data_IF_334869619848
#
_entry.id   IF_334869619848
#
_cell.length_a   1.000
_cell.length_b   1.000
_cell.length_c   1.000
_cell.angle_alpha   90.00
_cell.angle_beta   90.00
_cell.angle_gamma   90.00
#
_symmetry.space_group_name_H-M   'P 1'
#
loop_
_entity.id
_entity.type
_entity.pdbx_description
1 polymer ?
#
# COMPACT_ATOMS: atom_id res chain seq x y z
N UNK A 1 5.99 -15.01 35.15
CA UNK A 1 5.71 -14.53 36.97
C UNK A 1 4.40 -13.88 36.56
N UNK A 2 4.18 -12.88 35.78
CA UNK A 2 2.88 -11.62 36.10
C UNK A 2 2.04 -12.29 35.07
N UNK A 3 2.18 -13.62 34.11
CA UNK A 3 0.83 -14.23 33.40
C UNK A 3 0.35 -15.16 34.34
N UNK A 4 1.36 -15.61 35.07
CA UNK A 4 0.56 -16.59 35.83
C UNK A 4 -0.12 -16.35 36.85
N UNK A 5 0.35 -15.07 37.55
CA UNK A 5 -0.15 -14.53 38.74
C UNK A 5 -1.92 -13.57 38.22
N UNK A 6 -1.85 -13.34 36.72
CA UNK A 6 -2.84 -12.88 36.83
C UNK A 6 -3.82 -13.26 35.54
N UNK A 7 -3.68 -14.94 35.34
CA UNK A 7 -4.19 -15.52 34.62
C UNK A 7 -4.08 -15.77 33.22
N UNK A 8 -3.13 -15.16 32.39
CA UNK A 8 -2.97 -14.10 31.20
C UNK A 8 -2.24 -15.26 30.64
N UNK A 9 -2.63 -15.63 29.29
CA UNK A 9 -2.28 -16.99 28.24
C UNK A 9 -1.11 -16.10 27.27
N UNK A 10 -0.68 -14.99 27.11
CA UNK A 10 0.04 -14.11 27.01
C UNK A 10 0.44 -13.05 27.28
N UNK A 11 1.29 -12.12 26.83
CA UNK A 11 1.82 -11.25 27.46
C UNK A 11 0.99 -9.95 26.78
N UNK A 12 0.66 -9.27 27.45
CA UNK A 12 -0.83 -7.87 26.66
C UNK A 12 -0.11 -6.66 26.56
N UNK A 13 0.94 -6.55 27.06
CA UNK A 13 1.98 -5.53 26.89
C UNK A 13 2.72 -5.71 25.53
N UNK A 14 2.64 -6.20 24.45
CA UNK A 14 3.21 -6.31 23.39
C UNK A 14 3.55 -5.15 22.37
N UNK A 15 4.45 -4.51 21.94
CA UNK A 15 4.74 -3.45 21.28
C UNK A 15 4.56 -3.28 19.68
N UNK A 16 3.88 -4.98 19.43
CA UNK A 16 3.76 -5.41 18.15
C UNK A 16 2.00 -5.51 18.44
N UNK A 17 1.30 -4.33 17.20
CA UNK A 17 0.08 -4.72 17.29
C UNK A 17 -0.68 -5.56 16.93
N UNK A 18 -1.55 -6.56 17.41
CA UNK A 18 -1.95 -7.90 17.34
C UNK A 18 -3.66 -7.68 16.88
N UNK A 19 -4.11 -7.89 15.66
CA UNK A 19 -5.23 -7.76 15.12
C UNK A 19 -5.77 -8.48 15.76
N UNK A 20 -6.27 -9.40 16.20
CA UNK A 20 -6.90 -10.33 17.04
C UNK A 20 -7.58 -9.65 18.59
N UNK A 21 -6.67 -8.53 18.67
CA UNK A 21 -6.94 -7.48 20.04
C UNK A 21 -7.61 -6.03 19.65
N UNK A 22 -7.93 -6.15 17.96
CA UNK A 22 -8.01 -4.91 17.79
C UNK A 22 -9.41 -4.48 18.26
N UNK A 23 -9.67 -3.50 18.88
CA UNK A 23 -11.23 -2.44 19.21
C UNK A 23 -11.51 -1.76 17.95
N UNK A 24 -12.39 -2.30 17.17
CA UNK A 24 -13.01 -0.98 16.10
C UNK A 24 -14.25 -0.03 16.42
N UNK A 25 -13.53 0.90 16.62
CA UNK A 25 -14.80 2.08 16.94
C UNK A 25 -15.35 2.01 15.30
N UNK A 26 -16.66 2.69 15.38
CA UNK A 26 -17.50 3.06 14.53
C UNK A 26 -16.67 3.68 13.02
N UNK A 27 -16.24 4.80 13.43
CA UNK A 27 -14.99 5.29 12.46
C UNK A 27 -13.72 4.75 11.47
N UNK A 28 -13.24 3.54 12.58
CA UNK A 28 -12.28 2.37 12.22
C UNK A 28 -13.15 1.56 11.42
N UNK A 29 -14.43 1.19 11.74
CA UNK A 29 -15.30 -0.02 10.40
C UNK A 29 -15.50 0.86 9.27
N UNK A 30 -16.19 2.11 9.65
CA UNK A 30 -16.68 3.32 7.87
C UNK A 30 -15.43 3.26 7.10
N UNK A 31 -14.15 3.57 7.82
CA UNK A 31 -12.75 3.89 7.31
C UNK A 31 -12.62 2.44 6.66
N UNK A 32 -12.41 1.28 6.74
CA UNK A 32 -12.14 0.32 6.64
C UNK A 32 -13.12 -0.56 5.62
N UNK A 33 -14.00 -0.10 5.67
CA UNK A 33 -14.89 -0.38 4.31
C UNK A 33 -14.80 0.52 3.21
N UNK A 34 -14.36 1.53 3.76
CA UNK A 34 -14.04 3.01 2.68
C UNK A 34 -12.69 2.37 1.92
N UNK A 35 -11.64 1.15 2.48
CA UNK A 35 -10.86 1.38 1.64
C UNK A 35 -11.18 0.28 1.39
N UNK A 36 -11.68 -1.02 1.69
CA UNK A 36 -12.14 -1.69 0.90
C UNK A 36 -12.67 -1.72 -0.49
N UNK A 37 -14.15 -0.89 0.02
CA UNK A 37 -14.52 -0.69 -1.19
C UNK A 37 -13.83 0.01 -2.51
N UNK A 38 -12.95 0.78 -1.95
CA UNK A 38 -11.76 1.52 -3.15
C UNK A 38 -10.86 0.46 -3.60
N UNK A 39 -10.44 -0.21 -3.21
CA UNK A 39 -9.77 -1.36 -3.67
C UNK A 39 -10.77 -2.37 -4.31
N UNK A 40 -11.79 -2.89 -3.92
CA UNK A 40 -12.58 -3.97 -4.57
C UNK A 40 -13.38 -3.57 -5.76
N UNK A 41 -14.31 -2.58 -5.14
CA UNK A 41 -15.10 -1.57 -6.35
C UNK A 41 -14.68 -1.11 -7.76
N UNK A 42 -13.51 -0.58 -7.20
CA UNK A 42 -12.61 1.10 -8.10
C UNK A 42 -13.40 2.22 -7.84
N UNK A 43 -14.34 2.40 -6.80
CA UNK A 43 -15.51 3.21 -6.97
C UNK A 43 -14.73 4.96 -6.96
N UNK A 44 -14.04 5.13 -7.92
CA UNK A 44 -13.98 6.82 -8.25
C UNK A 44 -12.38 7.26 -8.57
N UNK A 45 -11.71 6.87 -9.30
CA UNK A 45 -10.33 7.43 -9.18
C UNK A 45 -8.67 6.55 -8.87
N UNK A 46 -8.80 5.78 -8.12
CA UNK A 46 -7.84 5.17 -7.55
C UNK A 46 -7.10 4.84 -6.47
N UNK A 47 -7.59 6.47 -6.04
CA UNK A 47 -6.75 7.06 -4.64
C UNK A 47 -7.25 6.82 -3.45
N UNK A 48 -7.30 6.52 -2.46
CA UNK A 48 -7.67 6.33 -0.83
C UNK A 48 -6.66 6.77 0.04
N UNK A 49 -7.66 8.25 -0.01
CA UNK A 49 -6.31 8.66 1.77
C UNK A 49 -7.01 8.10 3.02
N UNK A 50 -6.27 7.88 3.48
CA UNK A 50 -6.86 7.40 5.17
C UNK A 50 -5.90 8.68 6.23
N UNK A 51 -6.38 9.80 6.74
CA UNK A 51 -6.26 10.91 7.73
C UNK A 51 -6.32 10.07 8.67
N UNK A 52 -5.41 10.65 9.67
CA UNK A 52 -5.75 11.18 11.34
C UNK A 52 -4.36 11.49 11.97
N UNK A 53 -5.33 11.79 13.39
CA UNK A 53 -3.76 12.06 14.56
C UNK A 53 -2.99 10.52 14.49
N UNK A 54 -1.78 11.17 14.95
CA UNK A 54 -0.98 9.78 15.51
C UNK A 54 -1.29 9.44 16.37
N UNK A 55 -1.34 7.95 16.52
CA UNK A 55 -1.86 6.79 17.92
C UNK A 55 -3.42 6.65 17.05
N UNK A 56 -3.70 6.87 15.98
CA UNK A 56 -4.94 6.96 15.68
C UNK A 56 -5.76 5.26 15.48
N UNK A 57 -4.51 4.69 15.62
CA UNK A 57 -4.40 2.97 14.80
C UNK A 57 -4.81 2.82 13.11
N UNK A 58 -3.80 4.14 12.50
CA UNK A 58 -4.09 3.98 11.00
C UNK A 58 -3.28 2.72 10.41
N UNK A 59 -2.10 2.75 10.98
CA UNK A 59 -1.09 1.74 11.02
C UNK A 59 -2.36 0.29 10.76
N UNK A 60 -2.82 -0.24 12.30
CA UNK A 60 -3.89 -1.14 12.33
C UNK A 60 -4.63 -1.28 11.81
N UNK A 61 -5.05 -0.43 11.11
CA UNK A 61 -6.16 -0.46 9.85
C UNK A 61 -5.80 -0.72 8.73
N UNK A 62 -4.26 -0.34 7.85
CA UNK A 62 -3.87 -1.04 7.07
C UNK A 62 -3.41 -2.99 7.22
N UNK A 63 -3.03 -2.76 8.10
CA UNK A 63 -2.60 -4.14 8.44
C UNK A 63 -4.14 -5.28 8.81
N UNK A 64 -5.59 -4.82 9.03
CA UNK A 64 -6.20 -5.01 9.17
C UNK A 64 -7.03 -5.42 7.37
N UNK A 65 -6.43 -4.22 6.82
CA UNK A 65 -6.88 -3.82 5.31
C UNK A 65 -6.68 -5.32 4.51
N UNK A 66 -5.04 -5.63 4.71
CA UNK A 66 -4.27 -6.53 4.25
C UNK A 66 -4.62 -7.93 4.74
N UNK A 67 -5.23 -8.53 5.82
CA UNK A 67 -6.14 -9.77 5.91
C UNK A 67 -7.47 -9.93 5.49
N UNK A 68 -8.27 -8.72 5.20
CA UNK A 68 -9.61 -8.93 4.20
C UNK A 68 -9.28 -9.08 2.73
N UNK A 69 -8.48 -8.39 2.17
CA UNK A 69 -7.99 -8.45 0.19
C UNK A 69 -8.42 -9.88 0.10
N UNK A 70 -8.63 -10.42 -1.12
CA UNK A 70 -8.97 -11.19 -1.90
C UNK A 70 -7.57 -11.92 -2.17
N UNK A 71 -7.61 -12.55 -2.25
CA UNK A 71 -6.28 -13.93 -2.89
C UNK A 71 -6.03 -13.46 -4.50
N UNK A 72 -7.35 -12.80 -4.86
CA UNK A 72 -6.99 -12.05 -6.46
C UNK A 72 -6.17 -10.62 -6.85
N UNK A 73 -6.02 -9.97 -5.54
CA UNK A 73 -5.70 -8.67 -5.59
C UNK A 73 -3.83 -9.15 -4.64
N UNK A 74 -3.02 -8.45 -5.22
CA UNK A 74 -1.55 -8.24 -5.55
C UNK A 74 -1.47 -6.88 -4.74
N UNK A 75 -0.46 -7.31 -3.68
CA UNK A 75 -0.09 -5.38 -3.07
C UNK A 75 1.19 -5.13 -3.25
N UNK A 76 1.45 -4.10 -2.92
CA UNK A 76 3.00 -3.80 -2.85
C UNK A 76 2.84 -2.75 -1.33
N UNK A 77 3.55 -3.27 -0.40
CA UNK A 77 3.26 -2.09 1.30
C UNK A 77 4.38 -1.75 1.34
N UNK A 78 4.81 -0.31 1.45
CA UNK A 78 5.68 0.47 1.40
C UNK A 78 5.37 1.30 3.00
N UNK A 79 5.81 1.04 3.48
CA UNK A 79 5.97 1.00 5.37
C UNK A 79 7.29 2.42 5.77
N UNK A 80 8.33 2.73 4.65
CA UNK A 80 9.19 3.59 4.94
C UNK A 80 9.39 4.30 3.15
N UNK A 81 8.36 5.24 3.31
CA UNK A 81 8.35 6.24 1.91
C UNK A 81 9.80 6.95 2.38
N UNK A 82 10.26 7.34 2.81
CA UNK A 82 11.99 8.39 2.74
C UNK A 82 12.62 7.56 1.67
N UNK A 83 12.00 7.64 0.31
CA UNK A 83 12.91 7.19 -0.67
C UNK A 83 13.10 8.06 -1.62
N UNK A 84 13.85 7.68 -2.47
CA UNK A 84 14.14 8.85 -3.77
C UNK A 84 12.82 8.04 -4.80
N UNK A 85 12.53 8.39 -5.77
CA UNK A 85 11.41 8.12 -7.00
C UNK A 85 11.74 7.12 -7.07
N UNK A 86 13.58 6.09 -7.41
CA UNK A 86 13.94 5.17 -8.36
C UNK A 86 13.92 4.05 -6.89
N UNK A 87 14.11 4.57 -6.23
CA UNK A 87 14.24 3.24 -5.03
C UNK A 87 12.73 3.01 -4.27
N UNK A 88 11.83 3.74 -4.59
CA UNK A 88 10.42 3.96 -4.24
C UNK A 88 9.95 2.49 -5.66
N UNK A 89 10.39 2.97 -6.95
CA UNK A 89 9.63 1.96 -7.74
C UNK A 89 10.40 0.58 -7.65
N UNK A 90 11.68 0.46 -7.03
CA UNK A 90 12.32 -0.37 -6.61
C UNK A 90 12.10 -1.10 -5.75
N UNK A 91 11.24 -0.96 -4.69
CA UNK A 91 10.61 -1.58 -3.62
C UNK A 91 9.12 -1.79 -4.23
N UNK A 92 8.87 -1.18 -4.69
CA UNK A 92 7.11 -1.88 -5.37
C UNK A 92 7.28 -2.86 -6.58
N UNK A 93 8.45 -2.59 -7.12
CA UNK A 93 8.66 -3.90 -8.01
C UNK A 93 8.95 -5.22 -7.03
N UNK A 94 9.96 -4.92 -5.93
CA UNK A 94 10.29 -6.10 -5.49
C UNK A 94 9.08 -6.77 -5.09
N UNK A 95 8.34 -5.91 -3.67
CA UNK A 95 6.77 -5.99 -3.09
C UNK A 95 5.69 -7.19 -4.12
N UNK A 96 5.83 -6.74 -5.63
CA UNK A 96 5.19 -7.38 -6.63
C UNK A 96 6.15 -8.57 -7.16
N UNK A 97 7.35 -8.98 -6.77
CA UNK A 97 7.92 -9.70 -7.15
C UNK A 97 8.44 -9.76 -8.67
N UNK A 98 8.08 -8.61 -8.97
CA UNK A 98 8.34 -8.24 -10.50
C UNK A 98 10.07 -8.49 -10.56
N UNK A 99 10.42 -9.58 -11.72
CA UNK A 99 11.87 -9.74 -12.16
C UNK A 99 12.55 -8.28 -12.91
N UNK A 100 13.68 -7.97 -11.85
CA UNK A 100 14.09 -7.03 -12.86
C UNK A 100 15.67 -7.49 -13.56
N UNK A 101 15.13 -7.48 -14.71
CA UNK A 101 16.64 -8.12 -15.60
C UNK A 101 17.78 -6.96 -15.06
N UNK A 102 19.27 -7.88 -14.94
CA UNK A 102 20.50 -7.22 -14.13
C UNK A 102 21.08 -7.30 -13.05
N UNK A 103 20.65 -7.84 -12.25
CA UNK A 103 20.99 -8.42 -10.83
C UNK A 103 21.92 -9.27 -10.80
N UNK A 104 22.45 -9.95 -11.53
CA UNK A 104 23.54 -10.83 -11.53
C UNK A 104 25.42 -9.94 -11.04
N UNK A 105 25.12 -8.48 -10.80
CA UNK A 105 25.95 -8.08 -10.51
C UNK A 105 25.84 -6.41 -10.03
N UNK A 106 25.80 -7.08 -8.32
CA UNK A 106 25.59 -5.36 -7.45
C UNK A 106 25.74 -4.64 -7.44
N UNK A 107 25.70 -4.12 -8.92
CA UNK A 107 24.98 -2.33 -8.72
C UNK A 107 24.64 -1.84 -9.78
N UNK A 108 23.40 -2.48 -10.78
CA UNK A 108 22.49 -1.87 -11.26
C UNK A 108 21.05 -1.64 -10.93
N UNK A 109 21.20 -0.28 -10.08
CA UNK A 109 20.02 0.40 -10.27
C UNK A 109 19.37 0.47 -11.72
N UNK A 110 18.07 -0.35 -11.42
CA UNK A 110 17.11 0.46 -12.52
C UNK A 110 17.10 1.76 -12.97
N UNK A 111 17.16 2.09 -14.63
CA UNK A 111 17.00 3.17 -14.86
C UNK A 111 15.53 3.70 -14.17
N UNK A 112 14.90 4.74 -14.23
CA UNK A 112 13.63 5.06 -13.87
C UNK A 112 12.62 4.27 -14.88
N UNK A 113 12.97 4.31 -16.26
CA UNK A 113 12.75 4.17 -17.10
C UNK A 113 11.96 2.75 -17.04
N UNK A 114 12.85 1.93 -16.91
CA UNK A 114 13.39 0.51 -17.10
C UNK A 114 12.63 -0.45 -15.61
N UNK A 115 12.29 0.57 -14.62
CA UNK A 115 11.47 -0.05 -13.32
C UNK A 115 10.00 0.33 -14.18
N UNK A 116 9.74 1.54 -14.52
CA UNK A 116 8.09 1.78 -14.70
C UNK A 116 8.08 1.31 -16.01
N UNK A 117 9.10 0.83 -17.03
CA UNK A 117 7.88 -0.41 -18.13
C UNK A 117 7.94 -1.59 -17.43
N UNK A 118 8.71 -2.00 -16.87
CA UNK A 118 8.38 -3.28 -16.22
C UNK A 118 7.32 -3.19 -15.13
N UNK A 119 7.48 -2.42 -14.62
CA UNK A 119 5.81 -2.26 -13.96
C UNK A 119 4.77 -1.97 -14.51
N UNK A 120 4.55 -1.29 -15.81
CA UNK A 120 3.74 -1.58 -16.70
C UNK A 120 3.56 -2.52 -17.64
N UNK A 121 4.08 -3.48 -17.90
CA UNK A 121 3.86 -5.02 -18.12
C UNK A 121 3.64 -5.61 -17.47
N UNK A 122 3.81 -5.98 -15.92
CA UNK A 122 3.60 -6.30 -14.79
C UNK A 122 1.87 -6.08 -14.71
N UNK A 123 1.28 -5.01 -14.83
CA UNK A 123 0.27 -3.76 -14.46
C UNK A 123 -0.92 -5.25 -15.22
N UNK A 124 -0.23 -4.94 -17.02
CA UNK A 124 -0.96 -5.69 -18.04
C UNK A 124 -1.52 -6.74 -17.80
N UNK A 125 -0.14 -7.27 -17.67
CA UNK A 125 -0.52 -9.23 -17.49
C UNK A 125 -1.46 -9.77 -16.21
N UNK A 126 -1.28 -9.09 -14.84
CA UNK A 126 -2.13 -9.19 -14.09
C UNK A 126 -3.61 -8.41 -14.39
N UNK A 127 -3.85 -7.25 -15.09
CA UNK A 127 -5.01 -7.05 -15.57
C UNK A 127 -5.50 -8.47 -16.56
N UNK A 128 -4.93 -8.52 -17.46
CA UNK A 128 -5.16 -10.05 -18.12
C UNK A 128 -5.38 -11.13 -17.58
N UNK A 129 -5.29 -11.54 -16.82
CA UNK A 129 -5.18 -12.50 -15.63
C UNK A 129 -6.50 -12.14 -14.69
N UNK A 130 -7.43 -11.26 -14.86
CA UNK A 130 -8.26 -10.74 -13.80
C UNK A 130 -8.00 -10.47 -12.64
N UNK A 131 -6.82 -10.32 -12.05
CA UNK A 131 -6.01 -9.78 -10.85
C UNK A 131 -5.53 -8.00 -10.16
N UNK A 132 -6.04 -7.78 -9.06
CA UNK A 132 -6.03 -6.74 -9.12
C UNK A 132 -4.43 -6.02 -8.63
N UNK A 133 -4.34 -4.75 -8.31
CA UNK A 133 -3.27 -4.76 -7.90
C UNK A 133 -3.57 -3.46 -6.74
N UNK A 134 -2.84 -3.65 -5.58
CA UNK A 134 -3.11 -2.39 -4.88
C UNK A 134 -1.99 -1.75 -4.08
N UNK A 135 -1.40 -0.13 -4.32
CA UNK A 135 -0.67 -0.14 -3.64
C UNK A 135 -0.33 0.89 -2.35
N UNK A 136 -0.04 0.29 -1.32
CA UNK A 136 -0.56 0.70 -0.04
C UNK A 136 1.04 1.59 0.80
N UNK A 137 0.46 2.75 0.91
CA UNK A 137 2.04 3.29 1.60
C UNK A 137 1.59 4.01 2.67
N UNK A 138 1.89 3.50 3.81
CA UNK A 138 2.48 3.81 5.23
C UNK A 138 3.18 5.36 5.41
N UNK A 139 2.59 6.27 6.34
CA UNK A 139 3.69 7.07 6.31
C UNK A 139 4.07 8.52 5.31
N UNK A 140 2.88 8.43 4.42
CA UNK A 140 2.93 8.64 3.15
C UNK A 140 3.27 10.34 2.66
N UNK A 141 2.79 11.22 4.64
CA UNK A 141 3.60 12.29 4.33
C UNK A 141 5.08 12.78 4.09
N UNK A 142 5.79 11.43 4.59
CA UNK A 142 7.19 11.16 4.17
C UNK A 142 8.10 10.94 2.73
N UNK A 143 6.96 10.88 1.70
CA UNK A 143 7.39 10.89 0.33
C UNK A 143 7.90 12.48 -0.01
N UNK A 144 8.83 12.41 -0.78
CA UNK A 144 9.43 13.80 -1.49
C UNK A 144 7.93 13.86 -2.59
N UNK A 145 8.25 15.24 -3.11
CA UNK A 145 7.08 15.89 -3.94
C UNK A 145 7.27 14.97 -5.55
N UNK A 146 8.44 14.71 -4.91
CA UNK A 146 9.00 13.84 -6.78
C UNK A 146 8.68 12.26 -6.44
N UNK A 147 8.90 11.62 -5.29
CA UNK A 147 8.08 10.28 -5.24
C UNK A 147 6.58 10.49 -5.31
N UNK A 148 6.15 11.60 -5.11
CA UNK A 148 4.39 11.46 -4.89
C UNK A 148 4.00 11.81 -6.63
N UNK A 149 4.62 12.73 -7.33
CA UNK A 149 4.56 12.53 -8.93
C UNK A 149 4.62 11.28 -9.63
N UNK A 150 5.62 10.64 -9.16
CA UNK A 150 5.85 9.14 -9.34
C UNK A 150 4.70 8.64 -9.15
N UNK A 151 4.28 8.31 -8.16
CA UNK A 151 3.28 7.32 -7.68
C UNK A 151 1.90 8.01 -8.17
N UNK A 152 1.12 9.34 -9.05
CA UNK A 152 0.10 10.37 -9.49
C UNK A 152 0.42 9.66 -10.74
N UNK A 153 2.01 9.06 -11.30
CA UNK A 153 1.96 9.01 -12.67
C UNK A 153 1.33 7.49 -12.41
N UNK A 154 2.01 6.87 -12.18
CA UNK A 154 1.39 5.12 -11.84
C UNK A 154 0.05 5.05 -11.82
N UNK A 155 -1.05 5.98 -11.07
CA UNK A 155 -2.14 5.88 -11.33
C UNK A 155 -2.79 6.71 -12.37
N UNK A 156 -2.36 6.99 -13.09
CA UNK A 156 -2.87 7.63 -14.73
C UNK A 156 -2.06 7.47 -15.31
N UNK A 157 -1.61 6.05 -15.37
CA UNK A 157 -1.86 4.54 -16.63
C UNK A 157 -2.72 4.28 -17.13
N UNK A 158 -3.74 5.26 -17.59
CA UNK A 158 -4.71 4.97 -18.71
C UNK A 158 -3.78 5.22 -19.67
N UNK A 159 -4.29 3.59 -20.07
CA UNK A 159 -3.60 3.48 -21.82
C UNK A 159 -4.80 4.59 -22.68
N UNK A 160 -4.61 5.19 -23.80
CA UNK A 160 -5.35 5.89 -24.25
C UNK A 160 -6.44 4.89 -25.10
N UNK A 161 -6.57 3.56 -24.70
CA UNK A 161 -7.60 2.67 -25.64
C UNK A 161 -8.42 2.06 -25.08
N UNK A 162 -8.94 2.09 -23.79
CA UNK A 162 -10.34 2.22 -23.46
C UNK A 162 -9.94 2.32 -21.92
N UNK A 163 -11.11 3.11 -21.17
CA UNK A 163 -11.63 3.53 -20.05
C UNK A 163 -12.04 2.03 -18.67
N UNK A 164 -11.16 1.32 -18.71
CA UNK A 164 -10.81 -0.31 -18.04
C UNK A 164 -9.87 -0.41 -16.85
N UNK A 165 -9.05 0.70 -17.01
CA UNK A 165 -7.55 0.61 -16.14
C UNK A 165 -8.35 1.05 -14.50
N UNK A 166 -9.23 0.99 -14.39
CA UNK A 166 -9.87 1.48 -12.76
C UNK A 166 -9.63 0.06 -11.65
N UNK A 167 -8.19 -0.40 -11.57
CA UNK A 167 -7.97 -1.28 -10.66
C UNK A 167 -6.95 -1.02 -9.36
N UNK A 168 -6.62 -0.11 -9.39
CA UNK A 168 -5.49 0.43 -8.25
C UNK A 168 -5.97 1.30 -7.26
N UNK A 169 -5.86 0.88 -6.12
CA UNK A 169 -5.83 2.08 -5.00
C UNK A 169 -4.81 2.19 -4.28
N UNK A 170 -4.52 3.51 -4.13
CA UNK A 170 -3.41 3.99 -3.14
C UNK A 170 -3.76 4.12 -2.03
N UNK A 171 -3.68 3.33 -0.93
CA UNK A 171 -3.59 3.98 0.02
C UNK A 171 -2.77 4.99 0.51
N UNK A 172 -2.88 5.81 1.31
CA UNK A 172 -1.93 6.43 1.59
C UNK A 172 -2.58 7.32 3.61
N UNK A 173 -2.13 6.81 4.30
CA UNK A 173 -2.25 7.36 5.78
C UNK A 173 -1.26 8.44 5.64
N UNK A 174 -1.72 9.61 5.92
CA UNK A 174 -0.57 10.99 6.11
C UNK A 174 -1.66 11.57 7.22
N UNK A 175 -0.73 12.39 7.84
CA UNK A 175 -1.02 13.34 9.32
C UNK A 175 -1.98 14.53 9.15
N UNK A 176 -3.23 14.76 9.65
CA UNK A 176 -3.89 15.97 9.93
C UNK A 176 -2.90 17.08 10.50
N UNK A 177 -2.23 17.84 8.99
CA UNK A 177 -1.40 19.29 9.41
C UNK A 177 -1.16 19.50 8.17
N UNK A 178 -0.74 18.91 7.27
CA UNK A 178 -0.29 19.23 5.65
C UNK A 178 -1.52 19.43 4.88
N UNK A 179 -1.93 20.64 4.75
CA UNK A 179 -3.22 21.48 3.13
C UNK A 179 -2.42 21.11 2.15
N UNK A 180 -2.62 20.46 1.39
CA UNK A 180 -2.49 20.81 -0.11
C UNK A 180 -3.06 22.05 -0.78
#
# INVERSE_FOLDING_TARGET
>A
MYLEHFGLKEPPFSITPDPRFVFLSERHRDALAHLLFGIDKGGGGGFVQLTGEVGTGKTTLCRLLLEQLSDTTRVALVLNPRLSPVELLETICEELHIPLDGTESGTRRGSLKALVDALNAYLLDAYARGLRVALIIDEAQNLSVESLEQVRLLTNLETATRKRWRRYAAVSSAFSGVRW
#
